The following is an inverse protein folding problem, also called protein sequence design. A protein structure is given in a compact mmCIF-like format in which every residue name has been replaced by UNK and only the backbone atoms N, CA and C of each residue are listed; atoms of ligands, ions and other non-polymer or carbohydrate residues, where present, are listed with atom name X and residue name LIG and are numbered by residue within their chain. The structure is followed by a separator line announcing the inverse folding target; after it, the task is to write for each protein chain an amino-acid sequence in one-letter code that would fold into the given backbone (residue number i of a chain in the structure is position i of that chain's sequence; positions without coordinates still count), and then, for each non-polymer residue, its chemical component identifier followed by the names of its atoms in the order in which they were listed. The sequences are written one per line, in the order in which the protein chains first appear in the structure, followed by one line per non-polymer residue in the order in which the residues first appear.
data_IF_021802001688
#
_entry.id   IF_021802001688
#
_cell.length_a   1.000
_cell.length_b   1.000
_cell.length_c   1.000
_cell.angle_alpha   90.00
_cell.angle_beta   90.00
_cell.angle_gamma   90.00
#
_symmetry.space_group_name_H-M   'P 1'
#
loop_
_entity.id
_entity.type
_entity.pdbx_description
1 polymer ?
#
# COMPACT_ATOMS: atom_id res chain seq x y z
N UNK A 1 26.25 -16.40 17.57
CA UNK A 1 27.24 -15.84 16.26
C UNK A 1 26.90 -14.51 16.07
N UNK A 2 27.40 -13.24 16.11
CA UNK A 2 26.84 -12.27 15.73
C UNK A 2 27.62 -11.98 13.73
N UNK A 3 26.39 -12.02 12.95
CA UNK A 3 26.16 -11.48 11.73
C UNK A 3 27.54 -10.34 11.17
N UNK A 4 28.35 -10.80 10.37
CA UNK A 4 29.35 -9.86 9.82
C UNK A 4 28.84 -8.20 9.49
N UNK A 5 29.16 -7.38 9.68
CA UNK A 5 28.72 -5.95 9.74
C UNK A 5 28.95 -5.48 7.74
N UNK A 6 29.30 -6.00 7.70
CA UNK A 6 29.47 -6.12 6.12
C UNK A 6 28.79 -7.41 4.97
N UNK A 7 28.56 -8.44 5.31
CA UNK A 7 28.15 -9.44 5.19
C UNK A 7 26.43 -9.08 4.07
N UNK A 8 26.26 -9.78 3.02
CA UNK A 8 24.31 -9.62 3.21
C UNK A 8 24.10 -9.91 3.88
N UNK A 9 22.92 -9.08 4.13
CA UNK A 9 21.56 -8.77 5.40
C UNK A 9 20.55 -10.45 5.11
N UNK A 10 20.52 -10.88 6.25
CA UNK A 10 19.91 -12.35 6.50
C UNK A 10 18.30 -12.31 6.24
N UNK A 11 18.02 -10.90 5.98
CA UNK A 11 16.75 -10.82 6.01
C UNK A 11 16.30 -10.86 3.98
N UNK A 12 17.45 -11.26 2.89
CA UNK A 12 17.33 -11.26 1.96
C UNK A 12 17.43 -9.90 0.83
N UNK A 13 18.03 -8.92 1.39
CA UNK A 13 17.19 -7.39 1.44
C UNK A 13 18.58 -7.19 -0.35
N UNK A 14 19.74 -8.18 -0.34
CA UNK A 14 20.59 -7.89 -1.03
C UNK A 14 21.92 -6.53 -0.58
N UNK A 15 21.72 -5.75 0.42
CA UNK A 15 21.63 -5.02 1.18
C UNK A 15 22.71 -5.63 2.04
N UNK A 16 24.04 -4.45 2.39
CA UNK A 16 24.93 -4.94 3.55
C UNK A 16 24.19 -5.17 4.90
N UNK A 17 24.35 -6.07 6.27
CA UNK A 17 24.11 -6.05 7.14
C UNK A 17 24.07 -4.41 7.97
N UNK A 18 25.00 -3.57 7.75
CA UNK A 18 25.14 -2.87 8.68
C UNK A 18 24.20 -1.59 8.00
N UNK A 19 23.79 -1.32 6.53
CA UNK A 19 22.84 -0.32 6.10
C UNK A 19 21.46 -0.93 5.89
N UNK A 20 21.16 -2.33 6.65
CA UNK A 20 19.97 -2.45 6.71
C UNK A 20 19.36 -3.05 8.47
N UNK A 21 19.57 -4.55 8.51
CA UNK A 21 19.35 -4.65 10.10
C UNK A 21 20.50 -4.21 11.44
N UNK A 22 21.53 -4.06 10.98
CA UNK A 22 22.74 -3.15 12.21
C UNK A 22 22.85 -2.10 11.58
N UNK A 23 21.94 -1.01 10.52
CA UNK A 23 21.86 0.53 10.33
C UNK A 23 21.75 1.00 12.42
N UNK A 24 22.27 2.09 12.45
CA UNK A 24 21.83 2.99 13.28
C UNK A 24 20.15 3.27 13.82
N UNK A 25 19.84 2.42 15.03
CA UNK A 25 18.34 2.72 15.19
C UNK A 25 17.86 4.01 15.80
N UNK A 26 17.49 4.50 15.35
CA UNK A 26 16.84 5.94 16.14
C UNK A 26 16.25 5.57 17.69
N UNK A 27 16.69 6.52 18.47
CA UNK A 27 16.78 6.70 19.72
C UNK A 27 15.16 6.02 20.12
N UNK A 28 14.05 6.70 19.25
CA UNK A 28 12.36 6.68 19.64
C UNK A 28 12.21 4.65 19.57
N UNK A 29 12.70 3.91 18.18
CA UNK A 29 12.55 3.12 18.08
C UNK A 29 13.70 2.08 18.87
N UNK A 30 14.47 2.75 19.47
CA UNK A 30 15.85 2.10 20.54
C UNK A 30 14.63 1.83 21.80
N UNK A 31 14.11 2.66 22.46
CA UNK A 31 13.50 3.32 23.79
C UNK A 31 12.31 2.09 23.36
N UNK A 32 11.63 1.10 22.28
CA UNK A 32 10.39 0.18 22.26
C UNK A 32 10.53 -0.83 23.28
N UNK A 33 9.68 -1.13 23.91
CA UNK A 33 9.84 -2.65 24.40
C UNK A 33 10.61 -3.91 23.19
N UNK A 34 10.86 -5.19 23.62
CA UNK A 34 11.57 -5.50 23.19
C UNK A 34 10.32 -6.61 21.72
N UNK A 35 8.73 -6.80 22.33
CA UNK A 35 7.86 -7.32 21.88
C UNK A 35 7.68 -6.64 20.52
N UNK A 36 7.80 -4.88 20.77
CA UNK A 36 6.85 -4.14 19.65
C UNK A 36 8.39 -3.87 18.92
N UNK A 37 9.82 -3.79 19.59
CA UNK A 37 11.00 -4.19 18.55
C UNK A 37 10.80 -5.30 17.41
N UNK A 38 10.65 -6.29 17.97
CA UNK A 38 10.59 -7.63 16.89
C UNK A 38 8.94 -8.07 16.07
N UNK A 39 7.90 -7.39 16.49
CA UNK A 39 7.22 -6.64 15.39
C UNK A 39 7.51 -6.09 14.41
N UNK A 40 8.25 -4.60 14.41
CA UNK A 40 8.27 -4.00 13.84
C UNK A 40 9.50 -4.44 13.01
N UNK A 41 10.85 -5.14 13.43
CA UNK A 41 11.48 -5.62 12.86
C UNK A 41 10.93 -6.69 11.38
N UNK A 42 10.52 -7.54 12.21
CA UNK A 42 9.26 -8.39 10.97
C UNK A 42 8.44 -7.99 9.69
N UNK A 43 7.83 -6.76 10.38
CA UNK A 43 7.18 -6.11 9.25
C UNK A 43 8.16 -5.47 8.06
N UNK A 44 9.25 -4.44 8.70
CA UNK A 44 10.23 -4.69 7.69
C UNK A 44 10.38 -5.52 7.09
N UNK A 45 10.97 -6.63 7.44
CA UNK A 45 10.93 -7.86 6.79
C UNK A 45 10.24 -8.42 5.36
N UNK A 46 8.63 -8.03 6.05
CA UNK A 46 7.85 -8.53 5.11
C UNK A 46 7.26 -7.37 4.09
N UNK A 47 7.95 -5.67 4.19
CA UNK A 47 7.95 -5.30 3.39
C UNK A 47 8.69 -5.07 2.54
N UNK A 48 9.68 -5.39 2.66
CA UNK A 48 11.33 -5.89 1.97
C UNK A 48 11.42 -7.04 0.46
N UNK A 49 10.22 -8.28 1.46
CA UNK A 49 9.99 -9.27 0.91
C UNK A 49 8.78 -9.03 -0.14
N UNK A 50 7.92 -8.02 0.00
CA UNK A 50 6.65 -7.57 -0.87
C UNK A 50 7.43 -7.19 -2.33
N UNK A 51 8.10 -5.61 -1.87
CA UNK A 51 9.10 -5.36 -2.56
C UNK A 51 9.73 -5.86 -3.86
N UNK A 52 10.32 -7.11 -3.38
CA UNK A 52 10.54 -8.21 -4.13
C UNK A 52 9.43 -8.79 -5.14
N UNK A 53 8.70 -9.65 -4.20
CA UNK A 53 7.68 -10.32 -5.14
C UNK A 53 7.04 -9.52 -6.15
N UNK A 54 6.77 -8.23 -5.87
CA UNK A 54 5.79 -7.00 -6.61
C UNK A 54 7.15 -7.36 -7.93
N UNK A 55 8.03 -6.88 -7.65
CA UNK A 55 9.58 -6.30 -8.83
C UNK A 55 9.23 -8.17 -9.91
N UNK A 56 8.91 -9.07 -9.16
CA UNK A 56 9.05 -10.97 -9.84
C UNK A 56 7.78 -10.92 -10.30
N UNK A 57 6.55 -10.56 -9.93
CA UNK A 57 5.03 -10.18 -10.61
C UNK A 57 5.21 -9.53 -11.77
N UNK A 58 6.03 -8.04 -12.05
CA UNK A 58 6.04 -7.48 -12.66
C UNK A 58 6.23 -7.81 -14.17
N UNK A 59 7.98 -7.92 -13.74
CA UNK A 59 8.31 -9.01 -14.86
C UNK A 59 7.47 -10.41 -15.31
N UNK A 60 6.78 -11.42 -14.53
CA UNK A 60 6.26 -12.37 -14.56
C UNK A 60 4.80 -12.12 -15.87
N UNK A 61 4.48 -10.46 -15.51
CA UNK A 61 3.35 -10.14 -15.93
C UNK A 61 3.54 -9.56 -17.17
N UNK A 62 5.06 -9.00 -17.82
CA UNK A 62 5.41 -8.60 -19.12
C UNK A 62 5.74 -9.86 -19.92
N UNK A 63 6.50 -11.03 -19.36
CA UNK A 63 6.76 -12.03 -20.09
C UNK A 63 5.57 -13.36 -20.25
N UNK A 64 4.55 -13.28 -19.69
CA UNK A 64 3.19 -14.12 -19.74
C UNK A 64 2.22 -13.94 -20.17
N UNK A 65 1.93 -11.85 -19.94
CA UNK A 65 0.58 -11.57 -20.78
C UNK A 65 0.41 -10.34 -21.81
N UNK A 66 1.96 -9.83 -21.19
CA UNK A 66 2.76 -8.93 -22.80
C UNK A 66 1.84 -7.30 -22.49
N UNK A 67 2.54 -6.57 -23.38
CA UNK A 67 2.43 -5.46 -23.19
C UNK A 67 1.05 -5.01 -23.73
N UNK A 68 0.15 -5.67 -24.52
CA UNK A 68 -1.21 -5.33 -24.76
C UNK A 68 -2.45 -5.62 -23.72
N UNK A 69 -2.00 -6.55 -22.35
CA UNK A 69 -2.81 -6.69 -21.56
C UNK A 69 -2.35 -5.73 -20.66
N UNK A 70 -1.15 -5.32 -20.02
CA UNK A 70 -1.13 -4.35 -19.49
C UNK A 70 -0.94 -2.68 -20.06
N UNK A 71 -0.90 -2.39 -21.41
CA UNK A 71 -1.50 -1.11 -21.76
C UNK A 71 -3.38 -1.05 -21.63
N UNK A 72 -3.87 -2.41 -21.99
CA UNK A 72 -5.89 -2.54 -21.15
C UNK A 72 -5.95 -1.89 -19.69
N UNK A 73 -5.17 -2.60 -19.20
CA UNK A 73 -5.25 -1.96 -17.67
C UNK A 73 -4.93 -1.14 -17.31
N UNK A 74 -4.11 -0.13 -17.69
CA UNK A 74 -3.62 1.08 -17.86
C UNK A 74 -4.51 2.02 -18.69
N UNK A 75 -5.19 1.68 -19.66
CA UNK A 75 -6.10 2.75 -19.85
C UNK A 75 -7.60 2.15 -19.05
N UNK A 76 -8.12 1.21 -18.50
CA UNK A 76 -8.73 1.05 -17.64
C UNK A 76 -8.68 1.86 -16.63
N UNK A 77 -7.48 1.92 -16.15
CA UNK A 77 -7.13 2.27 -14.99
C UNK A 77 -6.95 4.53 -14.42
N UNK A 78 -6.62 4.43 -16.18
CA UNK A 78 -6.39 5.81 -16.23
C UNK A 78 -7.22 6.58 -16.65
N UNK A 79 -8.45 6.07 -16.74
CA UNK A 79 -9.83 6.45 -17.66
C UNK A 79 -9.89 6.30 -19.35
N UNK A 80 -8.78 5.89 -20.16
CA UNK A 80 -8.63 6.46 -21.47
C UNK A 80 -7.31 6.36 -21.90
N UNK A 81 -7.04 6.09 -22.85
CA UNK A 81 -5.90 5.85 -23.54
C UNK A 81 -4.64 6.93 -23.36
N UNK A 82 -5.58 7.99 -23.54
CA UNK A 82 -4.80 9.72 -23.57
C UNK A 82 -4.41 9.95 -22.19
N UNK A 83 -4.83 9.55 -21.38
CA UNK A 83 -4.31 9.85 -19.57
C UNK A 83 -3.14 8.65 -19.39
N UNK A 84 -2.38 9.72 -18.26
CA UNK A 84 -1.18 9.14 -17.79
C UNK A 84 -1.33 9.06 -16.51
N UNK A 85 -0.76 7.75 -15.93
CA UNK A 85 -0.63 7.88 -14.38
C UNK A 85 0.50 8.52 -14.13
N UNK A 86 -0.67 9.37 -12.99
CA UNK A 86 0.33 10.26 -12.01
C UNK A 86 1.86 9.36 -11.53
N UNK A 87 2.49 10.16 -10.88
CA UNK A 87 3.75 9.30 -9.42
C UNK A 87 2.84 8.92 -8.53
N UNK A 88 1.94 9.81 -7.72
CA UNK A 88 0.75 9.78 -7.08
C UNK A 88 0.32 8.15 -6.81
N UNK A 89 0.06 7.41 -7.75
CA UNK A 89 -0.55 6.99 -8.66
C UNK A 89 0.06 5.20 -8.84
N UNK A 90 1.18 5.30 -8.97
CA UNK A 90 1.99 4.36 -9.42
C UNK A 90 1.82 2.97 -8.65
N UNK A 91 1.78 3.01 -7.54
CA UNK A 91 1.87 2.18 -6.39
C UNK A 91 0.94 1.17 -6.21
N UNK A 92 -0.36 2.36 -5.83
CA UNK A 92 -1.70 1.68 -5.89
C UNK A 92 -1.52 1.04 -7.37
N UNK A 93 -1.93 1.60 -8.50
CA UNK A 93 -2.18 0.95 -9.94
C UNK A 93 -1.37 -0.39 -9.77
N UNK A 94 -0.28 -0.72 -9.54
CA UNK A 94 0.80 -1.41 -9.69
C UNK A 94 0.16 -2.97 -8.59
N UNK A 95 -0.57 -2.47 -7.53
CA UNK A 95 -0.98 -3.41 -6.39
C UNK A 95 -2.55 -3.81 -6.69
N UNK A 96 -3.32 -2.96 -6.91
CA UNK A 96 -4.71 -3.27 -8.40
C UNK A 96 -4.05 -4.19 -9.58
N UNK A 97 -3.35 -3.81 -10.15
CA UNK A 97 -2.98 -4.80 -11.07
C UNK A 97 -2.70 -6.25 -11.02
N UNK A 98 -1.77 -6.78 -10.29
CA UNK A 98 -1.70 -7.48 -9.64
C UNK A 98 -2.37 -8.44 -8.65
N UNK A 99 -3.23 -8.10 -8.06
CA UNK A 99 -3.83 -8.27 -6.81
C UNK A 99 -5.33 -8.21 -7.15
N UNK A 100 -5.85 -7.35 -7.63
CA UNK A 100 -7.21 -7.63 -7.52
C UNK A 100 -7.89 -7.39 -9.03
N UNK A 101 -6.96 -7.27 -10.41
CA UNK A 101 -7.11 -6.98 -11.60
C UNK A 101 -7.14 -8.60 -12.24
N UNK A 102 -8.51 -8.91 -12.70
CA UNK A 102 -7.92 -10.73 -13.47
C UNK A 102 -7.51 -10.28 -14.40
N UNK A 103 -6.39 -11.60 -14.75
CA UNK A 103 -5.35 -11.17 -16.14
C UNK A 103 -6.74 -11.84 -17.52
N UNK A 104 -7.29 -11.91 -17.30
CA UNK A 104 -8.58 -11.58 -18.51
C UNK A 104 -9.75 -11.98 -18.03
N UNK A 105 -11.06 -12.24 -18.72
CA UNK A 105 -12.44 -12.12 -18.09
C UNK A 105 -12.84 -13.52 -17.12
N UNK A 106 -12.06 -14.21 -17.53
CA UNK A 106 -12.28 -15.82 -16.44
C UNK A 106 -11.01 -16.12 -15.77
N UNK A 107 -10.30 -15.69 -15.50
CA UNK A 107 -8.86 -16.12 -15.15
C UNK A 107 -8.64 -15.26 -13.84
N UNK A 108 -8.23 -16.21 -13.13
CA UNK A 108 -7.29 -15.37 -11.42
C UNK A 108 -6.15 -14.37 -11.88
N UNK A 109 -6.30 -13.35 -10.73
CA UNK A 109 -5.41 -12.17 -11.16
C UNK A 109 -4.09 -13.05 -11.48
N UNK A 110 -2.92 -12.26 -11.33
CA UNK A 110 -1.57 -12.41 -11.55
C UNK A 110 -1.03 -12.97 -10.59
N UNK A 111 -1.24 -12.16 -9.34
CA UNK A 111 -0.70 -12.69 -8.41
C UNK A 111 -1.08 -14.23 -7.88
N UNK A 112 -2.27 -14.76 -8.35
CA UNK A 112 -2.74 -16.33 -7.95
C UNK A 112 -2.13 -17.02 -8.95
N UNK A 113 -2.32 -16.82 -10.09
CA UNK A 113 -1.76 -17.66 -11.07
C UNK A 113 -0.19 -17.79 -10.72
N UNK A 114 0.84 -16.40 -10.40
CA UNK A 114 2.05 -17.13 -9.78
C UNK A 114 2.44 -17.52 -8.85
N UNK A 115 1.36 -17.37 -7.94
CA UNK A 115 1.31 -18.00 -6.45
C UNK A 115 1.17 -19.74 -7.03
N UNK A 116 0.31 -20.01 -7.83
CA UNK A 116 0.12 -21.21 -8.03
C UNK A 116 0.94 -22.12 -8.93
N UNK A 117 1.90 -21.46 -9.43
CA UNK A 117 2.92 -22.20 -10.32
C UNK A 117 4.25 -22.39 -9.47
N UNK A 118 5.08 -21.12 -8.30
CA UNK A 118 5.60 -21.24 -7.45
C UNK A 118 5.28 -22.50 -6.38
N UNK A 119 4.22 -22.70 -6.47
CA UNK A 119 3.30 -23.66 -5.37
C UNK A 119 3.87 -25.11 -6.29
N UNK A 120 3.65 -25.13 -7.43
CA UNK A 120 3.67 -26.30 -8.22
C UNK A 120 5.03 -26.34 -8.36
N UNK A 121 6.23 -25.86 -8.36
CA UNK A 121 7.53 -25.60 -8.69
C UNK A 121 8.33 -26.03 -7.59
N UNK A 122 7.61 -25.50 -6.31
CA UNK A 122 8.46 -25.39 -5.15
C UNK A 122 8.00 -26.46 -3.76
N UNK A 123 6.98 -26.72 -3.79
CA UNK A 123 6.32 -27.63 -2.82
C UNK A 123 6.25 -27.34 -1.80
N UNK A 124 6.79 -28.54 -0.95
CA UNK A 124 7.02 -27.97 0.40
C UNK A 124 8.10 -27.05 0.53
N UNK A 125 8.90 -26.97 0.12
CA UNK A 125 9.87 -25.68 -0.19
C UNK A 125 9.82 -24.41 -0.37
N UNK A 126 8.44 -24.37 -0.81
CA UNK A 126 7.52 -22.65 -0.69
C UNK A 126 8.07 -22.04 0.37
N UNK A 127 7.96 -20.50 0.29
CA UNK A 127 8.17 -19.41 1.07
C UNK A 127 7.19 -19.27 2.10
N UNK A 128 6.75 -19.73 3.73
CA UNK A 128 5.55 -19.44 3.67
C UNK A 128 5.44 -18.01 3.74
N UNK A 129 6.06 -17.20 3.65
CA UNK A 129 6.20 -15.74 4.06
C UNK A 129 5.22 -15.23 2.53
N UNK A 130 6.06 -15.63 1.72
CA UNK A 130 5.62 -15.20 -0.49
C UNK A 130 3.76 -15.56 0.05
N UNK A 131 4.08 -17.08 0.21
CA UNK A 131 2.52 -17.82 0.23
C UNK A 131 1.58 -16.98 0.90
N UNK A 132 1.63 -16.47 2.18
CA UNK A 132 1.14 -15.44 3.29
C UNK A 132 0.62 -14.23 2.49
N UNK A 133 1.34 -13.49 2.29
CA UNK A 133 1.90 -12.02 1.77
C UNK A 133 0.60 -12.10 0.73
N UNK A 134 0.80 -12.79 -0.63
CA UNK A 134 -0.05 -12.85 -1.76
C UNK A 134 -1.29 -13.27 -1.27
N UNK A 135 -1.44 -14.02 -0.41
CA UNK A 135 -3.13 -14.65 -0.36
C UNK A 135 -3.69 -13.39 0.62
N UNK A 136 -2.59 -12.86 1.62
CA UNK A 136 -3.22 -11.76 2.30
C UNK A 136 -3.55 -10.20 1.48
N UNK A 137 -2.49 -9.79 0.89
CA UNK A 137 -2.93 -9.29 -0.43
C UNK A 137 -4.22 -9.12 -1.70
N UNK A 138 -4.31 -10.78 -1.88
CA UNK A 138 -5.34 -11.27 -2.42
C UNK A 138 -6.60 -10.46 -1.61
N UNK A 139 -6.64 -10.97 -0.54
CA UNK A 139 -8.18 -10.63 0.51
C UNK A 139 -8.26 -9.15 0.99
N UNK A 140 -7.19 -8.12 0.54
CA UNK A 140 -7.17 -7.19 1.12
C UNK A 140 -8.12 -6.19 0.59
N UNK A 141 -9.00 -5.42 1.21
CA UNK A 141 -10.12 -4.46 0.29
C UNK A 141 -9.47 -2.95 0.37
N UNK A 142 -9.83 -2.12 -0.19
CA UNK A 142 -9.67 -0.74 -0.67
C UNK A 142 -10.15 -0.17 0.25
N UNK A 143 -9.52 0.90 1.38
CA UNK A 143 -10.40 1.78 2.18
C UNK A 143 -9.55 2.96 2.42
N UNK A 144 -10.36 4.05 2.91
CA UNK A 144 -9.83 5.27 3.47
C UNK A 144 -9.84 5.70 4.78
N UNK A 145 -8.39 5.83 4.93
CA UNK A 145 -7.67 5.46 6.19
C UNK A 145 -7.34 6.96 6.66
N UNK A 146 -8.14 7.26 8.34
CA UNK A 146 -7.77 8.23 8.70
C UNK A 146 -6.53 7.85 9.55
N UNK A 147 -5.31 8.95 9.61
CA UNK A 147 -4.13 8.65 10.17
C UNK A 147 -4.70 9.39 11.47
N UNK A 148 -4.35 8.19 13.11
CA UNK A 148 -5.22 8.52 14.11
C UNK A 148 -4.09 8.99 14.95
N UNK A 149 -2.55 8.57 14.55
CA UNK A 149 -1.74 8.39 15.62
C UNK A 149 -0.33 8.27 14.73
N UNK A 150 1.17 8.95 14.66
CA UNK A 150 2.23 8.93 14.31
C UNK A 150 3.24 8.46 15.61
N UNK A 151 3.61 7.24 15.53
CA UNK A 151 4.80 6.69 15.88
C UNK A 151 6.27 6.92 15.41
N UNK A 152 6.85 8.00 15.09
CA UNK A 152 7.71 8.10 14.61
C UNK A 152 8.74 7.51 14.36
N UNK A 153 9.38 6.88 12.74
CA UNK A 153 10.54 5.78 12.87
C UNK A 153 9.60 4.08 13.49
N UNK A 154 8.36 3.82 13.38
CA UNK A 154 7.59 3.01 13.98
C UNK A 154 6.62 2.41 12.97
N UNK A 155 5.83 3.22 13.12
CA UNK A 155 4.17 3.07 12.30
C UNK A 155 3.09 4.12 12.86
N UNK A 156 1.63 3.89 12.26
CA UNK A 156 0.26 4.88 12.92
C UNK A 156 -0.20 4.39 12.94
N UNK A 157 -1.53 4.79 13.52
CA UNK A 157 -2.92 3.79 13.91
C UNK A 157 -3.38 4.39 12.97
N UNK A 158 -4.41 3.68 12.18
CA UNK A 158 -5.49 3.96 10.98
C UNK A 158 -6.80 4.01 11.72
N UNK A 159 -7.63 4.47 10.96
CA UNK A 159 -9.08 4.41 10.74
C UNK A 159 -9.83 4.42 9.64
N UNK A 160 -10.69 3.19 9.20
CA UNK A 160 -11.19 3.23 8.34
C UNK A 160 -12.78 4.27 8.55
N UNK A 161 -12.91 4.92 7.12
CA UNK A 161 -13.82 5.57 7.23
C UNK A 161 -15.51 4.50 6.70
N UNK A 162 -14.97 3.99 5.41
CA UNK A 162 -15.76 2.83 4.72
C UNK A 162 -16.76 1.96 5.97
N UNK A 163 -15.35 1.17 6.98
CA UNK A 163 -16.17 -0.14 7.99
C UNK A 163 -16.09 -0.32 9.33
N UNK A 164 -15.20 1.29 9.45
CA UNK A 164 -14.90 1.64 10.98
C UNK A 164 -13.71 0.77 11.52
N UNK A 165 -13.08 -0.07 10.85
CA UNK A 165 -12.18 -0.95 10.80
C UNK A 165 -10.67 0.06 11.69
N UNK A 166 -10.38 -0.14 12.79
CA UNK A 166 -8.90 0.43 13.23
C UNK A 166 -7.65 -0.72 12.84
N UNK A 167 -6.74 0.22 12.54
CA UNK A 167 -5.47 -0.91 12.48
C UNK A 167 -3.83 0.12 13.00
N UNK A 168 -3.10 -0.85 13.30
CA UNK A 168 -2.08 0.05 13.43
C UNK A 168 -0.70 -0.44 12.42
N UNK A 169 -0.59 -0.02 11.45
CA UNK A 169 0.33 -0.57 10.78
C UNK A 169 1.95 0.06 10.83
N UNK A 170 2.53 -0.68 10.27
CA UNK A 170 3.55 -0.76 10.62
C UNK A 170 4.83 -0.33 9.59
N UNK A 171 5.54 1.19 9.52
CA UNK A 171 5.76 1.62 8.18
C UNK A 171 7.03 2.66 8.85
N UNK A 172 8.07 2.44 8.83
CA UNK A 172 9.19 3.66 9.49
C UNK A 172 9.05 4.38 7.92
N UNK A 173 9.14 4.57 6.87
CA UNK A 173 9.39 5.46 6.24
C UNK A 173 7.77 6.21 5.82
N UNK A 174 6.81 5.89 6.11
CA UNK A 174 5.68 6.31 6.32
C UNK A 174 5.21 7.20 7.22
N UNK A 175 5.67 7.33 8.35
CA UNK A 175 6.07 8.19 9.71
C UNK A 175 6.93 9.19 9.34
N UNK A 176 7.71 9.79 8.30
CA UNK A 176 7.95 10.90 7.83
C UNK A 176 7.28 11.88 7.41
N UNK A 177 6.01 11.71 6.68
CA UNK A 177 5.25 12.47 6.01
C UNK A 177 3.65 12.33 6.71
N UNK A 178 3.33 11.57 7.41
CA UNK A 178 1.90 11.53 7.58
C UNK A 178 1.84 12.51 8.83
N UNK A 179 0.37 13.27 9.06
CA UNK A 179 -0.27 13.59 10.40
C UNK A 179 -1.41 13.22 11.11
N UNK A 180 -1.68 12.77 12.11
CA UNK A 180 -3.25 12.81 12.31
C UNK A 180 -3.86 14.02 11.47
N UNK A 181 -5.41 13.29 11.19
CA UNK A 181 -6.20 13.60 10.43
C UNK A 181 -5.98 13.49 9.30
N UNK A 182 -4.51 13.63 8.52
CA UNK A 182 -4.69 13.02 7.25
C UNK A 182 -4.90 12.06 6.83
N UNK A 183 -5.92 11.79 5.95
CA UNK A 183 -6.61 10.32 5.35
C UNK A 183 -5.84 10.25 3.55
N UNK A 184 -5.20 8.39 3.84
CA UNK A 184 -5.22 8.30 2.51
C UNK A 184 -6.20 6.92 2.04
N UNK A 185 -5.65 6.77 1.25
CA UNK A 185 -6.36 5.76 -0.24
C UNK A 185 -5.44 4.49 -0.40
N UNK A 186 -5.84 3.45 0.22
CA UNK A 186 -4.85 2.44 0.26
C UNK A 186 -5.48 0.83 0.94
N UNK A 187 -4.49 -0.20 0.78
CA UNK A 187 -4.94 -1.30 1.02
C UNK A 187 -4.02 -1.91 2.63
N UNK A 188 -4.92 -1.96 3.61
CA UNK A 188 -4.74 -2.76 4.95
C UNK A 188 -4.48 -3.80 4.98
N UNK A 189 -3.44 -4.33 5.05
CA UNK A 189 -3.67 -6.69 5.35
C UNK A 189 -3.04 -6.38 6.69
N UNK A 190 -3.38 -8.34 7.04
CA UNK A 190 -2.85 -8.66 8.17
C UNK A 190 -1.79 -9.74 8.09
N UNK A 191 -1.21 -10.09 8.31
CA UNK A 191 -0.44 -11.12 8.70
C UNK A 191 0.03 -11.78 9.99
N UNK A 192 -0.31 -12.51 10.34
CA UNK A 192 -0.32 -13.00 11.71
C UNK A 192 -1.03 -12.01 12.99
N UNK A 193 0.03 -11.12 13.56
CA UNK A 193 -0.07 -10.03 14.45
C UNK A 193 0.34 -8.86 14.22
N UNK A 194 0.73 -8.91 12.36
CA UNK A 194 1.46 -7.58 12.01
C UNK A 194 0.37 -7.38 11.16
N UNK A 195 0.07 -5.61 11.07
CA UNK A 195 -0.18 -4.95 9.85
C UNK A 195 0.58 -3.78 9.01
N UNK A 196 0.46 -4.37 8.00
CA UNK A 196 0.98 -3.00 6.75
C UNK A 196 -0.41 -2.66 5.94
N UNK A 197 0.26 -1.50 5.55
CA UNK A 197 -0.52 -0.60 4.15
C UNK A 197 0.56 -0.57 3.37
N UNK A 198 -0.38 -0.86 1.95
CA UNK A 198 0.50 -1.51 0.57
C UNK A 198 -0.59 -0.60 -0.41
N UNK A 199 -0.44 -0.65 -1.05
CA UNK A 199 -0.55 0.52 -2.55
C UNK A 199 -1.53 1.39 -2.09
N UNK A 200 -0.35 2.60 -1.54
CA UNK A 200 -1.35 3.87 -0.61
C UNK A 200 -1.29 4.78 -2.14
N UNK A 201 -2.41 5.42 -2.37
CA UNK A 201 -2.49 7.22 -3.06
C UNK A 201 -1.72 7.34 -2.41
N UNK A 202 -0.78 8.81 -3.39
CA UNK A 202 0.17 9.49 -2.26
C UNK A 202 -0.21 10.86 -2.13
N UNK A 203 -1.09 11.29 -2.43
CA UNK A 203 -1.68 12.40 -2.43
C UNK A 203 -2.85 12.18 -0.97
N UNK A 204 -2.18 12.81 -0.22
CA UNK A 204 -3.44 12.52 1.04
C UNK A 204 -4.40 13.67 0.99
N UNK A 205 -5.58 13.30 2.00
CA UNK A 205 -6.65 14.40 1.70
C UNK A 205 -7.02 14.63 3.51
N UNK A 206 -7.47 16.17 3.20
CA UNK A 206 -7.74 16.15 4.89
C UNK A 206 -9.59 15.48 4.78
N UNK A 207 -9.59 15.18 6.11
CA UNK A 207 -10.91 14.44 6.70
C UNK A 207 -12.26 15.16 6.02
N UNK A 208 -12.81 16.30 5.88
CA UNK A 208 -13.46 16.83 5.80
C UNK A 208 -14.33 16.48 3.63
N UNK A 209 -12.43 16.71 3.24
CA UNK A 209 -12.49 16.06 1.52
C UNK A 209 -12.76 14.38 1.11
N UNK A 210 -12.07 13.91 2.19
CA UNK A 210 -12.42 12.57 2.43
C UNK A 210 -13.90 11.98 2.95
N UNK A 211 -14.20 12.58 3.40
CA UNK A 211 -15.93 12.39 4.10
C UNK A 211 -16.90 12.40 3.16
N UNK A 212 -16.38 13.24 1.62
CA UNK A 212 -17.28 13.24 1.01
C UNK A 212 -17.06 12.04 -0.02
N UNK A 213 -15.89 11.57 -0.24
CA UNK A 213 -16.00 10.11 -0.63
C UNK A 213 -16.34 9.45 0.01
N UNK A 214 -15.95 8.97 1.18
CA UNK A 214 -16.68 7.74 2.02
C UNK A 214 -17.93 8.22 1.69
N UNK A 215 -18.91 9.40 1.80
CA UNK A 215 -20.32 9.34 1.58
C UNK A 215 -20.69 8.80 0.71
N UNK A 216 -20.37 9.03 -0.54
CA UNK A 216 -20.64 8.83 -2.54
C UNK A 216 -20.18 7.06 -2.01
N UNK A 217 -19.10 6.47 -1.52
CA UNK A 217 -19.13 5.02 -1.35
C UNK A 217 -20.35 4.50 -0.79
N UNK A 218 -20.56 5.14 0.76
CA UNK A 218 -22.14 4.68 1.65
C UNK A 218 -23.14 4.58 0.25
N UNK A 219 -23.20 5.60 -0.26
CA UNK A 219 -25.08 5.89 -1.17
C UNK A 219 -24.27 4.96 -2.17
N UNK A 220 -23.39 4.43 -3.15
CA UNK A 220 -23.15 3.17 -4.28
C UNK A 220 -23.56 2.36 -3.43
N UNK A 221 -23.18 1.98 -2.34
CA UNK A 221 -23.03 0.70 -1.56
C UNK A 221 -24.45 0.42 -1.14
N UNK A 222 -25.79 1.79 -0.89
CA UNK A 222 -26.96 1.43 -0.09
C UNK A 222 -26.72 1.40 1.29
N UNK A 223 -26.08 1.63 1.80
CA UNK A 223 -26.07 1.74 2.99
C UNK A 223 -26.86 3.01 3.74
N UNK A 224 -28.01 3.12 4.08
CA UNK A 224 -28.70 4.56 4.95
C UNK A 224 -27.80 4.69 5.44
N UNK A 225 -27.93 6.41 5.62
CA UNK A 225 -26.92 7.33 6.39
C UNK A 225 -28.09 7.91 7.72
N UNK A 226 -28.87 7.20 7.89
CA UNK A 226 -30.03 7.52 9.08
C UNK A 226 -29.51 7.48 10.47
N UNK A 227 -28.89 6.75 10.83
CA UNK A 227 -27.98 6.81 12.25
C UNK A 227 -26.28 6.99 11.72
N UNK A 228 -26.29 8.26 12.40
CA UNK A 228 -24.87 9.15 12.38
C UNK A 228 -23.62 8.00 12.23
N UNK A 229 -22.79 8.24 11.17
CA UNK A 229 -21.18 7.34 11.39
C UNK A 229 -21.01 5.62 11.56
N UNK A 230 -22.73 4.77 11.44
CA UNK A 230 -22.51 3.83 12.01
C UNK A 230 -22.68 2.87 10.46
N UNK A 231 -22.56 3.13 9.64
CA UNK A 231 -23.43 2.39 8.34
C UNK A 231 -21.73 1.57 8.36
N UNK A 232 -21.72 0.67 8.19
CA UNK A 232 -20.52 -0.21 7.28
C UNK A 232 -20.44 -0.56 5.95
N UNK A 233 -19.79 -0.27 5.20
CA UNK A 233 -20.00 -0.65 3.81
C UNK A 233 -19.54 -2.36 3.65
N UNK A 234 -20.10 -2.98 3.04
CA UNK A 234 -19.79 -4.46 3.67
C UNK A 234 -18.83 -4.92 2.72
N UNK A 235 -17.92 -5.66 3.16
CA UNK A 235 -16.50 -6.06 2.65
C UNK A 235 -16.58 -6.75 1.49
N UNK A 236 -17.66 -7.43 0.66
CA UNK A 236 -17.81 -7.97 -0.61
C UNK A 236 -18.04 -6.73 -1.70
N UNK A 237 -18.34 -5.71 -1.09
CA UNK A 237 -18.50 -4.62 -1.69
C UNK A 237 -17.32 -3.94 -2.42
N UNK A 238 -16.57 -3.71 -1.60
CA UNK A 238 -14.94 -3.61 -1.37
C UNK A 238 -14.09 -4.09 -2.35
N UNK A 239 -14.50 -5.32 -2.65
CA UNK A 239 -13.97 -6.68 -3.47
C UNK A 239 -13.49 -5.88 -4.89
N UNK A 240 -14.97 -5.58 -5.67
CA UNK A 240 -14.85 -5.22 -6.86
C UNK A 240 -13.61 -4.82 -7.21
N UNK A 241 -13.11 -5.49 -7.75
CA UNK A 241 -11.65 -4.12 -8.69
C UNK A 241 -11.76 -3.02 -9.41
N UNK A 242 -13.65 -3.06 -10.02
CA UNK A 242 -14.12 -1.66 -11.28
C UNK A 242 -14.27 -0.35 -9.80
N UNK A 243 -14.91 -0.97 -8.06
CA UNK A 243 -14.93 -0.08 -7.42
C UNK A 243 -13.77 0.70 -7.07
N UNK A 244 -12.24 -0.13 -7.03
CA UNK A 244 -11.34 0.59 -6.72
C UNK A 244 -11.28 1.50 -7.92
N UNK A 245 -10.93 1.34 -8.94
CA UNK A 245 -10.83 2.08 -10.10
C UNK A 245 -11.72 3.69 -9.93
N UNK A 246 -12.98 3.24 -9.69
CA UNK A 246 -13.71 4.24 -9.59
C UNK A 246 -13.39 5.16 -8.15
N UNK A 247 -12.66 4.24 -7.18
CA UNK A 247 -12.73 5.11 -5.92
C UNK A 247 -11.25 5.75 -5.83
N UNK A 248 -10.30 5.65 -7.04
CA UNK A 248 -9.27 6.19 -7.06
C UNK A 248 -9.38 7.24 -8.38
N UNK A 249 -10.54 7.60 -9.59
CA UNK A 249 -10.64 8.39 -10.05
C UNK A 249 -11.19 9.51 -9.04
N UNK A 250 -12.18 9.08 -8.33
CA UNK A 250 -12.78 10.42 -7.47
C UNK A 250 -11.78 10.71 -6.11
N UNK A 251 -10.68 10.25 -5.73
CA UNK A 251 -9.75 10.55 -5.04
C UNK A 251 -9.20 11.46 -5.66
N UNK A 252 -8.64 10.89 -6.82
CA UNK A 252 -7.44 11.31 -7.24
C UNK A 252 -8.18 13.11 -8.46
N UNK A 253 -9.41 13.28 -8.46
CA UNK A 253 -10.13 14.52 -9.19
C UNK A 253 -10.30 15.28 -7.78
N UNK A 254 -10.48 15.00 -6.47
CA UNK A 254 -10.83 15.61 -5.55
C UNK A 254 -9.24 16.20 -4.98
N UNK A 255 -8.65 15.34 -4.53
CA UNK A 255 -7.20 15.43 -4.09
C UNK A 255 -6.45 16.70 -4.90
N UNK A 256 -6.44 16.38 -6.59
CA UNK A 256 -6.31 17.50 -7.64
C UNK A 256 -6.85 18.93 -7.44
N UNK A 257 -7.91 18.90 -7.30
CA UNK A 257 -8.63 19.82 -7.23
C UNK A 257 -8.52 21.01 -5.70
N UNK A 258 -8.18 19.94 -4.60
CA UNK A 258 -8.60 20.62 -3.37
C UNK A 258 -6.62 21.19 -3.31
N UNK A 259 -5.53 20.59 -3.59
CA UNK A 259 -4.91 21.11 -3.72
C UNK A 259 -4.26 22.18 -4.35
N UNK A 260 -4.64 21.98 -5.72
CA UNK A 260 -4.52 23.41 -6.83
C UNK A 260 -5.08 24.57 -5.81
N UNK A 261 -6.35 24.11 -5.25
CA UNK A 261 -7.19 25.45 -4.63
C UNK A 261 -6.04 25.88 -3.22
N UNK A 262 -5.32 25.29 -2.95
CA UNK A 262 -4.36 25.24 -1.53
C UNK A 262 -3.36 26.03 -2.29
N UNK A 263 -3.03 25.80 -3.41
CA UNK A 263 -1.91 26.55 -4.20
C UNK A 263 -0.58 25.68 -4.33
N UNK A 264 -0.93 23.87 -4.29
CA UNK A 264 0.50 23.33 -4.19
C UNK A 264 0.02 22.16 -5.78
N UNK A 265 0.62 21.66 -6.02
CA UNK A 265 0.86 20.98 -7.36
C UNK A 265 0.40 19.39 -6.60
N UNK A 266 0.28 18.81 -5.33
CA UNK A 266 -0.20 17.52 -4.78
C UNK A 266 -0.06 18.01 -3.35
N UNK A 267 0.04 16.74 -2.80
CA UNK A 267 0.08 16.85 -1.18
C UNK A 267 1.38 17.76 -0.66
N UNK A 268 1.54 18.05 -0.10
CA UNK A 268 2.94 19.01 0.42
C UNK A 268 3.64 17.83 1.00
N UNK A 269 3.21 16.90 1.57
CA UNK A 269 4.41 15.50 1.58
C UNK A 269 5.04 15.35 0.67
N UNK A 270 4.74 15.43 -0.53
CA UNK A 270 5.35 14.86 -1.74
C UNK A 270 6.57 15.74 -1.74
N UNK A 271 6.65 17.00 -1.98
CA UNK A 271 7.55 18.03 -2.05
C UNK A 271 8.82 17.84 -1.04
N UNK A 272 8.58 16.91 0.09
CA UNK A 272 9.50 16.88 0.94
C UNK A 272 10.28 15.63 0.90
N UNK A 273 9.54 14.04 0.41
CA UNK A 273 9.93 13.11 0.09
C UNK A 273 10.99 12.73 -1.14
N UNK A 274 10.32 13.82 -1.98
CA UNK A 274 11.51 13.89 -3.33
C UNK A 274 12.39 15.02 -3.45
N UNK A 275 12.91 15.37 -2.15
CA UNK A 275 13.48 16.51 -1.43
C UNK A 275 15.26 16.36 -2.13
N UNK A 276 15.73 17.03 -3.33
CA UNK A 276 16.85 16.54 -3.58
C UNK A 276 18.23 16.56 -2.64
N UNK A 277 18.54 15.41 -2.79
CA UNK A 277 19.83 15.21 -2.11
C UNK A 277 20.38 16.67 -2.01
N UNK A 278 21.36 16.83 -0.45
CA UNK A 278 21.55 18.20 -0.45
C UNK A 278 22.83 18.37 -1.36
N UNK A 279 23.15 19.67 -2.18
CA UNK A 279 24.01 19.75 -3.05
C UNK A 279 25.20 19.37 -2.74
N UNK A 280 25.94 18.52 -2.97
CA UNK A 280 26.98 18.72 -2.45
C UNK A 280 28.13 19.92 -2.88
N UNK A 281 27.87 21.00 -1.85
CA UNK A 281 28.69 22.34 -1.88
C UNK A 281 30.15 22.14 -1.92
N UNK A 282 30.72 21.98 -2.95
CA UNK A 282 32.59 21.87 -2.83
C UNK A 282 32.98 23.76 -2.17
#
# INVERSE_FOLDING_TARGET
MSVDRNAPCPCGSGRKFKKCHGAAVPPEVAALPAPERERLQRAVQLIERDRRIHQELLDWCDRKLGAEWANAALDQFAGGPDNELSEYDESFYAHWLLHHRPASATTATPAVQWLEMQRARHGARMDADVDALLIAQHESRIGLWRVTQVDVGVGYGLHDLLTGTTAFVYDDAGTLGEQPDDVCLGYVLTLDDIQLILGTHLDLLPMDEAEQIAQQVRDMAGVATDRASAARVPREFLADPLLHVTLRHAWHERASGYWNAAGHGGSPLHDGILGEPPGEST
#
